data_IF_765470644064
#
_entry.id   IF_765470644064
#
_cell.length_a   1.000
_cell.length_b   1.000
_cell.length_c   1.000
_cell.angle_alpha   90.00
_cell.angle_beta   90.00
_cell.angle_gamma   90.00
#
_symmetry.space_group_name_H-M   'P 1'
#
loop_
_entity.id
_entity.type
_entity.pdbx_description
1 polymer ?
#
# COMPACT_ATOMS: atom_id res chain seq x y z
N UNK A 1 2.79 -1.23 -18.05
CA UNK A 1 2.53 -2.00 -17.49
C UNK A 1 3.27 -2.83 -16.20
N UNK A 2 2.33 -2.66 -15.41
CA UNK A 2 3.23 -3.50 -14.92
C UNK A 2 2.09 -4.49 -13.58
N UNK A 3 1.80 -6.12 -14.32
CA UNK A 3 1.12 -6.76 -14.10
C UNK A 3 2.27 -7.46 -12.54
N UNK A 4 1.21 -7.31 -11.13
CA UNK A 4 1.70 -7.74 -9.89
C UNK A 4 0.61 -9.71 -10.28
N UNK A 5 1.39 -10.83 -9.65
CA UNK A 5 0.90 -11.59 -9.66
C UNK A 5 0.61 -11.90 -8.68
N UNK A 6 -0.83 -12.43 -8.11
CA UNK A 6 -0.68 -12.76 -6.51
C UNK A 6 -0.49 -14.00 -6.53
N UNK A 7 -0.53 -15.18 -5.41
CA UNK A 7 0.44 -16.37 -5.02
C UNK A 7 -0.67 -17.66 -5.33
N UNK A 8 -2.41 -17.09 -5.32
CA UNK A 8 -3.19 -17.90 -5.82
C UNK A 8 -3.49 -18.36 -7.48
N UNK A 9 -2.77 -17.62 -8.21
CA UNK A 9 -2.92 -17.71 -10.28
C UNK A 9 -3.87 -17.26 -10.44
N UNK A 10 -4.61 -16.34 -9.57
CA UNK A 10 -6.07 -15.05 -10.08
C UNK A 10 -4.75 -13.72 -10.64
N UNK A 11 -5.35 -13.55 -11.45
CA UNK A 11 -5.12 -12.34 -12.30
C UNK A 11 -5.95 -11.14 -11.87
N UNK A 12 -5.67 -10.81 -10.23
CA UNK A 12 -6.01 -9.36 -9.95
C UNK A 12 -5.54 -8.27 -10.51
N UNK A 13 -6.47 -7.55 -11.72
CA UNK A 13 -5.90 -6.49 -12.88
C UNK A 13 -6.25 -5.00 -11.65
N UNK A 14 -5.03 -4.63 -11.04
CA UNK A 14 -4.90 -3.41 -10.58
C UNK A 14 -4.21 -2.41 -10.83
N UNK A 15 -4.87 -1.84 -12.15
CA UNK A 15 -4.02 -1.04 -12.93
C UNK A 15 -3.84 0.54 -12.42
N UNK A 16 -2.57 0.56 -12.81
CA UNK A 16 -2.28 1.76 -12.44
C UNK A 16 -1.37 2.61 -13.56
N UNK A 17 -3.21 2.46 -14.56
CA UNK A 17 -2.75 3.42 -15.60
C UNK A 17 -3.84 4.37 -15.62
N UNK A 18 -5.22 4.64 -15.22
CA UNK A 18 -6.08 5.85 -15.46
C UNK A 18 -6.64 6.27 -14.32
N UNK A 19 -5.72 5.93 -12.96
CA UNK A 19 -6.28 7.16 -12.22
C UNK A 19 -7.37 6.63 -11.12
N UNK A 20 -8.05 5.42 -11.23
CA UNK A 20 -9.05 4.94 -10.48
C UNK A 20 -8.99 3.74 -10.13
N UNK A 21 -9.03 3.27 -8.74
CA UNK A 21 -8.59 2.27 -8.45
C UNK A 21 -10.08 1.61 -7.42
N UNK A 22 -10.91 1.18 -8.15
CA UNK A 22 -12.02 0.31 -7.84
C UNK A 22 -11.82 -1.19 -7.92
N UNK A 23 -11.01 -1.49 -7.24
CA UNK A 23 -10.79 -3.03 -6.99
C UNK A 23 -9.66 -3.43 -6.42
N UNK A 24 -9.27 -3.36 -5.32
CA UNK A 24 -8.11 -3.85 -5.10
C UNK A 24 -8.73 -5.27 -3.72
N UNK A 25 -8.09 -6.03 -3.90
CA UNK A 25 -8.32 -7.32 -2.96
C UNK A 25 -7.09 -7.43 -1.90
N UNK A 26 -7.50 -7.58 -0.54
CA UNK A 26 -6.37 -7.01 0.11
C UNK A 26 -5.83 -8.79 0.65
N UNK A 27 -4.70 -8.89 0.60
CA UNK A 27 -3.81 -10.51 1.19
C UNK A 27 -4.42 -10.07 2.50
N UNK A 28 -3.87 -11.97 3.18
CA UNK A 28 -4.08 -11.97 4.55
C UNK A 28 -2.46 -11.42 4.93
N UNK A 29 -1.46 -10.91 3.98
CA UNK A 29 -0.39 -10.11 4.52
C UNK A 29 -0.80 -8.81 5.25
N UNK A 30 -0.30 -8.86 6.81
CA UNK A 30 -0.41 -7.23 7.43
C UNK A 30 1.17 -6.44 7.16
N UNK A 31 0.67 -5.07 6.96
CA UNK A 31 2.02 -4.13 7.12
C UNK A 31 1.74 -3.24 8.35
N UNK A 32 2.46 -2.89 9.19
CA UNK A 32 2.35 -1.61 9.93
C UNK A 32 3.42 -0.73 9.39
N UNK A 33 2.68 0.14 9.03
CA UNK A 33 3.09 1.80 8.64
C UNK A 33 3.36 2.66 9.77
N UNK A 34 4.78 3.15 10.16
CA UNK A 34 5.06 4.69 11.17
C UNK A 34 5.51 5.55 10.44
N UNK A 35 4.44 6.90 10.68
CA UNK A 35 4.98 8.04 9.98
C UNK A 35 5.79 8.51 11.38
N UNK A 36 6.39 9.89 10.99
CA UNK A 36 7.50 10.89 11.39
C UNK A 36 6.93 11.26 12.56
N UNK A 37 5.66 11.43 13.26
CA UNK A 37 4.96 11.44 14.51
C UNK A 37 4.94 10.45 15.48
N UNK A 38 5.15 8.75 14.56
CA UNK A 38 5.35 8.20 15.62
C UNK A 38 3.96 7.51 15.41
N UNK A 39 2.69 7.67 14.41
CA UNK A 39 1.47 7.27 14.25
C UNK A 39 1.81 5.76 13.63
N UNK A 40 1.01 4.96 13.71
CA UNK A 40 1.02 3.83 13.51
C UNK A 40 -0.17 3.12 12.50
N UNK A 41 -0.63 2.76 11.76
CA UNK A 41 -1.33 2.11 10.80
C UNK A 41 -1.01 0.64 9.99
N UNK A 42 -2.05 0.14 10.63
CA UNK A 42 -2.14 -1.38 10.04
C UNK A 42 -2.54 -1.08 9.03
N UNK A 43 -2.40 -2.03 7.83
CA UNK A 43 -2.92 -2.32 6.85
C UNK A 43 -2.34 -3.57 6.07
N UNK A 44 -3.92 -3.91 4.92
CA UNK A 44 -3.52 -5.33 4.32
C UNK A 44 -2.78 -5.19 3.22
N UNK A 45 -2.10 -5.69 2.64
CA UNK A 45 -1.11 -5.65 1.15
C UNK A 45 -2.34 -5.91 0.18
N UNK A 46 -2.55 -5.12 -0.91
CA UNK A 46 -3.16 -5.34 -1.91
C UNK A 46 -2.26 -5.84 -3.43
N UNK A 47 -0.99 -4.94 -3.59
CA UNK A 47 -0.39 -5.36 -4.38
C UNK A 47 1.13 -4.87 -4.19
N UNK A 48 1.95 -5.72 -4.95
CA UNK A 48 3.48 -4.80 -4.87
C UNK A 48 4.31 -5.12 -5.85
N UNK A 49 5.45 -4.79 -6.07
CA UNK A 49 6.16 -4.46 -7.07
C UNK A 49 7.61 -4.52 -6.24
N UNK A 50 8.76 -4.67 -6.78
CA UNK A 50 10.29 -4.59 -6.28
C UNK A 50 10.45 -3.33 -6.00
N UNK A 51 9.62 -2.09 -6.24
CA UNK A 51 9.55 -1.04 -5.85
C UNK A 51 8.71 -0.25 -5.21
N UNK A 52 7.59 -0.54 -4.89
CA UNK A 52 5.97 0.07 -4.70
C UNK A 52 5.23 -1.15 -4.03
N UNK A 53 4.59 -0.86 -3.08
CA UNK A 53 3.44 -1.35 -2.14
C UNK A 53 2.07 -0.88 -2.05
N UNK A 54 1.40 -1.39 -2.53
CA UNK A 54 -0.30 -0.86 -2.45
C UNK A 54 -0.59 -1.69 -0.97
N UNK A 55 -1.13 -0.85 0.06
CA UNK A 55 -1.71 -0.93 1.51
C UNK A 55 -3.25 -0.32 1.08
N UNK A 56 -3.89 -1.37 2.15
CA UNK A 56 -5.24 -1.03 2.40
C UNK A 56 -4.91 -0.87 3.90
N UNK A 57 -5.11 0.62 4.44
CA UNK A 57 -5.38 0.99 5.33
C UNK A 57 -6.69 1.32 6.25
N UNK A 58 -7.22 1.42 7.51
CA UNK A 58 -8.44 1.54 8.00
C UNK A 58 -8.54 3.09 8.02
N UNK A 59 -7.44 3.63 8.62
CA UNK A 59 -7.49 4.92 9.22
C UNK A 59 -6.53 6.20 8.16
N UNK A 60 -7.37 7.05 7.72
CA UNK A 60 -6.48 8.10 7.02
C UNK A 60 -5.60 9.27 7.67
N UNK A 61 -4.59 9.81 7.07
CA UNK A 61 -4.15 10.57 7.90
C UNK A 61 -2.57 10.49 7.39
N UNK A 62 -2.13 9.82 6.21
CA UNK A 62 -0.90 9.82 5.43
C UNK A 62 -1.43 10.62 4.36
N UNK A 63 -0.03 11.58 4.00
CA UNK A 63 0.24 11.98 2.84
C UNK A 63 0.46 11.88 1.78
N UNK A 64 0.14 12.41 0.66
CA UNK A 64 2.07 11.51 -0.70
C UNK A 64 3.18 12.55 -0.15
N UNK A 65 3.99 12.07 -0.49
CA UNK A 65 5.52 12.58 -0.01
C UNK A 65 5.89 12.80 1.21
N UNK A 66 4.89 11.86 1.82
CA UNK A 66 5.70 11.71 3.41
C UNK A 66 6.15 10.56 3.53
N UNK A 67 7.32 10.81 4.45
CA UNK A 67 8.49 9.22 4.77
C UNK A 67 8.01 8.59 6.04
N UNK A 68 7.50 7.76 6.14
CA UNK A 68 7.51 6.47 6.94
C UNK A 68 8.18 5.52 6.76
N UNK A 69 8.19 4.42 8.37
CA UNK A 69 8.84 3.27 8.09
C UNK A 69 7.49 2.02 8.25
N UNK A 70 8.14 1.06 6.91
CA UNK A 70 6.89 -0.14 6.82
C UNK A 70 7.10 -0.99 7.15
N UNK A 71 6.87 -1.85 8.48
CA UNK A 71 7.27 -3.60 8.26
C UNK A 71 6.65 -4.27 8.23
N UNK A 72 7.36 -4.82 7.29
CA UNK A 72 6.70 -6.07 6.62
C UNK A 72 7.71 -7.16 6.18
N UNK A 73 6.83 -8.27 6.32
CA UNK A 73 7.95 -9.82 6.24
C UNK A 73 9.29 -9.79 7.18
N UNK A 74 8.38 -9.28 8.38
CA UNK A 74 9.63 -8.78 9.03
C UNK A 74 11.33 -8.25 9.14
N UNK A 75 10.64 -7.18 8.60
CA UNK A 75 11.80 -6.33 8.23
C UNK A 75 11.01 -4.86 8.39
N UNK A 76 12.04 -3.82 9.09
CA UNK A 76 12.01 -2.44 9.20
C UNK A 76 12.30 -2.09 7.61
N UNK A 77 11.37 -1.47 6.61
CA UNK A 77 11.77 -0.85 5.34
C UNK A 77 11.56 0.61 5.38
N UNK A 78 12.69 1.33 5.01
CA UNK A 78 11.93 3.13 4.61
C UNK A 78 11.77 3.30 3.52
N UNK A 79 10.04 3.80 3.88
CA UNK A 79 9.15 4.21 2.54
C UNK A 79 8.77 5.24 2.42
N UNK A 80 8.51 5.89 1.36
CA UNK A 80 7.60 6.99 0.86
C UNK A 80 6.28 6.87 0.47
N UNK A 81 5.36 7.61 0.74
CA UNK A 81 4.03 7.72 0.15
C UNK A 81 4.07 8.24 -1.05
N UNK A 82 3.50 7.75 -1.81
CA UNK A 82 3.43 8.31 -3.52
C UNK A 82 2.21 9.20 -3.83
N UNK A 83 1.06 8.03 -3.23
CA UNK A 83 -0.09 8.66 -3.11
C UNK A 83 -1.23 8.18 -2.40
N UNK A 84 -2.09 8.50 -2.08
CA UNK A 84 -3.70 8.30 -1.08
C UNK A 84 -4.70 8.28 -1.83
N UNK A 85 -5.51 7.26 -1.44
CA UNK A 85 -6.53 7.25 -2.49
C UNK A 85 -8.12 6.96 -1.22
N UNK A 86 -8.79 7.33 -1.18
CA UNK A 86 -10.08 7.08 -0.72
C UNK A 86 -11.09 6.06 -0.75
N UNK A 87 -11.50 4.72 -0.94
CA UNK A 87 -12.64 3.97 -1.25
C UNK A 87 -13.78 4.36 -0.89
N UNK A 88 -15.30 4.41 -1.26
CA UNK A 88 -16.08 4.34 -1.19
C UNK A 88 -16.81 4.01 -0.17
N UNK A 89 -15.76 2.72 0.79
CA UNK A 89 -16.20 1.78 1.90
C UNK A 89 -15.64 2.63 3.15
N UNK A 90 -15.28 3.76 2.58
CA UNK A 90 -14.46 4.49 4.06
C UNK A 90 -12.91 4.37 3.84
N UNK A 91 -11.99 3.14 4.10
CA UNK A 91 -11.09 2.73 3.99
C UNK A 91 -10.17 3.29 3.22
N UNK A 92 -8.76 3.10 3.07
CA UNK A 92 -8.05 4.16 2.66
C UNK A 92 -6.79 2.90 1.83
N UNK A 93 -6.05 3.57 0.28
CA UNK A 93 -5.56 2.85 -0.25
C UNK A 93 -3.97 3.71 -0.59
N UNK A 94 -3.29 3.23 0.05
CA UNK A 94 -1.62 4.02 0.52
C UNK A 94 -0.69 3.06 -0.53
N UNK A 95 -0.35 4.06 -1.50
CA UNK A 95 0.61 3.23 -2.77
C UNK A 95 2.50 4.13 -2.01
N UNK A 96 3.01 3.04 -1.62
CA UNK A 96 4.41 2.95 -1.43
C UNK A 96 5.10 3.11 -2.02
N UNK A 97 6.43 3.60 -2.11
CA UNK A 97 7.31 3.57 -2.86
C UNK A 97 8.68 3.16 -1.79
N UNK A 98 9.63 1.79 -1.93
CA UNK A 98 10.75 1.59 -1.23
C UNK A 98 11.66 2.88 -1.15
N UNK A 99 12.20 3.17 -0.36
CA UNK A 99 13.37 4.22 -0.03
C UNK A 99 14.37 3.15 -0.85
N UNK A 100 15.26 4.20 -1.50
CA UNK A 100 16.84 3.21 -2.06
C UNK A 100 17.64 3.20 -1.67
#
# INVERSE_FOLDING_TARGET
MVAAKNASGGVSTTVLLSGKLDHAEPSDEEVTLRDASGVEYVGKVTCGTFSSLAVVVERGGLSPAEAIEADYGGATIPATVRRVYKRPDGKWIVVLRWGK
#
